data_IF_245721251931
#
_entry.id   IF_245721251931
#
_cell.length_a   1.000
_cell.length_b   1.000
_cell.length_c   1.000
_cell.angle_alpha   90.00
_cell.angle_beta   90.00
_cell.angle_gamma   90.00
#
_symmetry.space_group_name_H-M   'P 1'
#
loop_
_entity.id
_entity.type
_entity.pdbx_description
1 polymer ?
#
# COMPACT_ATOMS: atom_id res chain seq x y z
N UNK A 1 -48.39 79.47 12.86
CA UNK A 1 -48.19 79.26 11.26
C UNK A 1 -46.75 78.17 11.73
N UNK A 2 -46.81 77.00 11.68
CA UNK A 2 -45.09 76.07 11.33
C UNK A 2 -45.39 75.45 10.06
N UNK A 3 -44.77 75.88 9.16
CA UNK A 3 -44.39 75.04 7.91
C UNK A 3 -43.38 73.76 8.05
N UNK A 4 -43.87 72.47 8.48
CA UNK A 4 -42.69 71.47 8.51
C UNK A 4 -42.31 71.46 7.27
N UNK A 5 -40.99 71.39 6.81
CA UNK A 5 -40.33 70.90 5.24
C UNK A 5 -39.60 69.36 5.53
N UNK A 6 -39.97 68.81 4.87
CA UNK A 6 -39.48 67.04 4.72
C UNK A 6 -38.42 67.11 3.62
N UNK A 7 -37.25 66.75 4.13
CA UNK A 7 -36.03 66.27 3.06
C UNK A 7 -36.02 64.94 3.22
N UNK A 8 -35.40 64.27 2.28
CA UNK A 8 -34.71 62.85 2.57
C UNK A 8 -33.70 62.39 1.74
N UNK A 9 -32.87 61.24 1.88
CA UNK A 9 -31.78 60.45 1.26
C UNK A 9 -30.57 60.66 1.68
N UNK A 10 -29.89 59.27 1.96
CA UNK A 10 -29.78 58.03 2.11
C UNK A 10 -28.71 57.63 3.32
N UNK A 11 -29.25 56.21 3.38
CA UNK A 11 -28.47 55.42 3.89
C UNK A 11 -27.20 54.83 3.65
N UNK A 12 -26.18 55.32 4.23
CA UNK A 12 -24.49 54.80 4.42
C UNK A 12 -24.33 53.59 5.01
N UNK A 13 -23.98 52.71 4.77
CA UNK A 13 -22.75 51.26 5.60
C UNK A 13 -21.80 51.88 5.55
N UNK A 14 -21.55 51.75 7.29
CA UNK A 14 -19.86 51.66 7.66
C UNK A 14 -19.43 50.65 8.20
N UNK A 15 -18.66 50.31 7.98
CA UNK A 15 -16.97 49.62 7.67
C UNK A 15 -16.60 49.43 9.05
N UNK A 16 -16.46 48.07 10.14
CA UNK A 16 -15.66 48.22 11.22
C UNK A 16 -13.99 48.91 11.26
N UNK A 17 -13.57 49.87 11.91
CA UNK A 17 -12.79 50.19 11.79
C UNK A 17 -11.56 50.20 12.98
N UNK A 18 -10.13 49.56 12.24
CA UNK A 18 -8.51 50.05 13.29
C UNK A 18 -8.29 49.07 14.00
N UNK A 19 -6.71 48.78 14.17
CA UNK A 19 -5.57 49.51 13.10
C UNK A 19 -4.37 48.91 13.41
N UNK A 20 -3.52 49.35 12.46
CA UNK A 20 -2.73 49.69 12.48
C UNK A 20 -1.26 50.21 13.33
N UNK A 21 -0.28 49.32 13.79
CA UNK A 21 0.95 50.10 12.70
C UNK A 21 2.29 49.07 12.40
N UNK A 22 3.00 48.76 11.60
CA UNK A 22 3.98 50.21 11.19
C UNK A 22 4.95 49.45 11.79
N UNK A 23 5.85 48.80 11.03
CA UNK A 23 7.47 49.32 11.02
C UNK A 23 8.69 48.35 10.35
N UNK A 24 9.05 48.92 9.12
CA UNK A 24 9.49 47.63 8.27
C UNK A 24 11.26 47.44 8.60
N UNK A 25 11.29 46.32 7.92
CA UNK A 25 12.52 45.80 7.58
C UNK A 25 12.62 44.92 6.46
N UNK A 26 12.88 45.51 5.03
CA UNK A 26 13.23 44.34 3.89
C UNK A 26 14.56 43.85 4.26
N UNK A 27 14.69 42.34 4.50
CA UNK A 27 16.01 41.94 3.65
C UNK A 27 15.65 40.34 3.19
N UNK A 28 16.03 39.78 1.87
CA UNK A 28 15.98 38.95 1.51
C UNK A 28 15.15 37.74 1.54
N UNK A 29 15.17 36.85 0.18
CA UNK A 29 14.07 35.41 0.47
C UNK A 29 14.99 34.60 1.05
N UNK A 30 13.62 34.05 2.17
CA UNK A 30 14.04 32.67 3.10
C UNK A 30 14.43 31.57 1.94
N UNK A 31 15.63 31.26 1.34
CA UNK A 31 15.72 29.69 1.01
C UNK A 31 15.86 29.48 2.58
N UNK A 32 14.62 28.84 3.40
CA UNK A 32 14.82 27.51 4.03
C UNK A 32 13.53 26.39 3.58
N UNK A 33 14.11 25.84 3.33
CA UNK A 33 13.57 24.24 3.16
C UNK A 33 12.96 24.06 4.19
N UNK A 34 12.09 24.29 4.51
CA UNK A 34 10.44 23.27 5.48
C UNK A 34 10.39 22.95 3.78
N UNK A 35 10.79 21.24 4.61
CA UNK A 35 10.08 19.89 3.68
C UNK A 35 9.24 20.13 4.76
N UNK A 36 8.08 20.58 4.24
CA UNK A 36 7.12 20.32 4.23
C UNK A 36 6.40 18.97 4.02
N UNK A 37 5.81 18.16 5.19
CA UNK A 37 5.84 16.90 4.70
C UNK A 37 4.19 16.92 3.50
N UNK A 38 4.65 16.28 2.42
CA UNK A 38 4.10 16.12 1.26
C UNK A 38 2.52 15.93 1.60
N UNK A 39 1.86 16.98 2.17
CA UNK A 39 0.19 16.23 1.76
C UNK A 39 -0.25 15.37 0.96
N UNK A 40 -0.32 13.73 0.83
CA UNK A 40 -0.61 13.35 0.04
C UNK A 40 -1.87 13.16 -0.77
N UNK A 41 -1.90 13.55 -1.98
CA UNK A 41 -3.41 13.74 -2.31
C UNK A 41 -4.57 12.86 -2.05
N UNK A 42 -5.72 13.69 -1.67
CA UNK A 42 -6.69 13.33 -1.81
C UNK A 42 -7.34 12.14 -2.69
N UNK A 43 -6.76 11.17 -2.55
CA UNK A 43 -7.84 10.24 -3.86
C UNK A 43 -7.32 8.65 -3.54
N UNK A 44 -8.44 7.89 -4.36
CA UNK A 44 -7.51 6.51 -4.21
C UNK A 44 -6.93 5.97 -5.37
N UNK A 45 -6.67 5.03 -5.44
CA UNK A 45 -6.12 4.37 -6.89
C UNK A 45 -6.59 2.73 -6.89
N UNK A 46 -6.54 2.03 -7.62
CA UNK A 46 -7.00 0.85 -7.86
C UNK A 46 -5.22 0.17 -7.50
N UNK A 47 -5.45 -1.49 -6.74
CA UNK A 47 -4.17 -2.21 -6.26
C UNK A 47 -5.16 -3.34 -6.94
N UNK A 48 -4.09 -3.65 -7.99
CA UNK A 48 -4.71 -5.38 -8.51
C UNK A 48 -3.08 -6.36 -7.59
N UNK A 49 -3.54 -7.17 -7.32
CA UNK A 49 -2.53 -8.13 -6.52
C UNK A 49 -2.21 -9.50 -7.06
N UNK A 50 -1.28 -9.81 -7.21
CA UNK A 50 -0.95 -11.23 -7.97
C UNK A 50 0.30 -11.77 -7.38
N UNK A 51 -0.01 -13.05 -7.22
CA UNK A 51 1.23 -13.63 -6.85
C UNK A 51 1.49 -15.09 -7.97
N UNK A 52 2.81 -15.33 -7.60
CA UNK A 52 3.37 -16.11 -8.88
C UNK A 52 4.98 -17.14 -7.84
N UNK A 53 5.08 -17.97 -8.33
CA UNK A 53 6.23 -18.46 -8.25
C UNK A 53 7.70 -18.77 -9.40
N UNK A 54 8.60 -18.40 -8.44
CA UNK A 54 10.02 -18.91 -9.52
C UNK A 54 10.58 -19.68 -8.80
N UNK A 55 10.84 -21.15 -9.77
CA UNK A 55 11.27 -22.21 -10.30
C UNK A 55 11.74 -22.52 -8.70
N UNK A 56 11.54 -23.69 -8.05
CA UNK A 56 12.10 -24.34 -6.92
C UNK A 56 12.32 -25.81 -7.55
N UNK A 57 13.55 -26.57 -7.53
CA UNK A 57 13.90 -27.98 -8.21
C UNK A 57 13.59 -29.35 -7.12
N UNK A 58 13.07 -28.89 -5.23
CA UNK A 58 13.45 -30.01 -4.98
C UNK A 58 11.55 -30.12 -3.94
N UNK A 59 10.44 -29.62 -5.01
CA UNK A 59 9.21 -29.28 -4.47
C UNK A 59 8.48 -29.82 -6.09
N UNK A 60 7.43 -30.89 -5.87
CA UNK A 60 6.45 -31.26 -6.48
C UNK A 60 5.42 -30.32 -6.19
N UNK A 61 4.77 -29.74 -5.26
CA UNK A 61 3.85 -28.55 -4.77
C UNK A 61 4.03 -28.01 -3.54
N UNK A 62 3.91 -26.72 -3.64
CA UNK A 62 3.74 -25.62 -2.48
C UNK A 62 2.74 -25.15 -2.34
N UNK A 63 1.48 -25.68 -1.30
CA UNK A 63 -0.27 -24.91 -1.12
C UNK A 63 0.25 -23.79 0.18
N UNK A 64 -0.11 -22.77 -0.45
CA UNK A 64 -0.34 -21.57 0.41
C UNK A 64 -1.36 -21.03 1.07
N UNK A 65 -1.84 -20.65 2.19
CA UNK A 65 -2.62 -20.24 2.24
C UNK A 65 -2.45 -18.28 2.65
N UNK A 66 -2.99 -17.34 1.81
CA UNK A 66 -3.27 -15.85 1.80
C UNK A 66 -3.90 -15.16 2.02
N UNK A 67 -3.57 -14.67 3.15
CA UNK A 67 -5.13 -14.19 4.30
C UNK A 67 -5.28 -12.45 4.22
N UNK A 68 -4.39 -12.05 3.67
CA UNK A 68 -3.88 -10.52 3.79
C UNK A 68 -2.89 -10.04 3.63
N UNK A 69 -2.74 -8.63 2.52
CA UNK A 69 -1.70 -7.68 2.30
C UNK A 69 -1.81 -6.14 3.23
N UNK A 70 -1.17 -6.41 3.66
CA UNK A 70 -1.03 -4.91 4.68
C UNK A 70 0.24 -4.06 3.75
N UNK A 71 -0.72 -2.63 3.26
CA UNK A 71 0.14 -1.59 2.68
C UNK A 71 0.62 -0.40 3.68
N UNK A 72 1.51 -0.50 4.19
CA UNK A 72 2.12 0.47 4.96
C UNK A 72 3.11 1.74 4.76
N UNK A 73 1.83 3.32 4.05
CA UNK A 73 2.56 5.03 3.66
C UNK A 73 3.76 5.48 4.29
N UNK A 74 4.07 6.11 3.60
CA UNK A 74 5.14 7.19 4.16
C UNK A 74 3.79 8.30 4.47
N UNK A 75 3.98 8.90 5.80
CA UNK A 75 3.37 9.80 6.08
C UNK A 75 1.84 9.37 6.51
N UNK A 76 0.87 10.54 7.55
CA UNK A 76 -0.64 10.31 7.10
C UNK A 76 -1.53 10.37 5.79
N UNK A 77 -1.73 9.39 5.41
CA UNK A 77 -2.68 9.08 4.29
C UNK A 77 -3.82 8.99 5.11
N UNK A 78 -5.04 9.36 4.37
CA UNK A 78 -6.56 9.48 5.11
C UNK A 78 -6.89 8.08 4.61
N UNK A 79 -6.36 6.90 5.82
CA UNK A 79 -7.01 5.83 6.22
C UNK A 79 -7.99 5.77 7.01
N UNK A 80 -8.93 4.71 7.14
CA UNK A 80 -9.40 4.34 8.50
C UNK A 80 -8.52 3.85 9.38
N UNK A 81 -8.37 5.07 10.75
CA UNK A 81 -7.32 4.53 11.62
C UNK A 81 -7.85 4.02 12.34
N UNK A 82 -6.51 3.40 13.32
CA UNK A 82 -5.02 3.90 13.66
C UNK A 82 -3.94 3.38 12.36
N UNK A 83 -3.17 4.59 12.00
CA UNK A 83 -2.10 4.23 11.34
C UNK A 83 -1.79 4.18 10.32
N UNK A 84 -1.19 4.57 9.50
CA UNK A 84 -1.23 4.97 7.97
C UNK A 84 -1.28 3.51 7.20
N UNK A 85 -1.78 2.37 7.13
CA UNK A 85 -2.23 1.12 7.05
C UNK A 85 -3.27 1.16 5.91
N UNK A 86 -3.22 0.15 5.35
CA UNK A 86 -4.23 -0.17 4.51
C UNK A 86 -4.21 -1.58 4.26
N UNK A 87 -5.03 -2.56 4.45
CA UNK A 87 -5.25 -3.66 4.67
C UNK A 87 -6.12 -4.24 3.67
N UNK A 88 -5.72 -5.32 3.09
CA UNK A 88 -6.44 -5.75 1.71
C UNK A 88 -6.74 -7.45 2.24
N UNK A 89 -7.92 -7.45 2.44
CA UNK A 89 -8.14 -8.71 2.59
C UNK A 89 -8.18 -9.59 1.32
N UNK A 90 -7.27 -10.79 1.42
CA UNK A 90 -7.40 -11.77 0.08
C UNK A 90 -9.02 -12.38 0.12
N UNK A 91 -9.88 -12.35 -0.90
CA UNK A 91 -11.06 -13.38 -0.94
C UNK A 91 -10.42 -14.95 -1.00
N UNK A 92 -11.31 -15.80 0.62
CA UNK A 92 -11.12 -17.15 0.56
C UNK A 92 -11.06 -17.97 -0.93
N UNK A 93 -11.58 -17.60 -1.66
CA UNK A 93 -12.00 -18.12 -3.17
C UNK A 93 -10.74 -18.53 -3.96
N UNK A 94 -9.57 -17.19 -4.18
CA UNK A 94 -8.60 -16.95 -4.36
C UNK A 94 -7.44 -17.26 -3.47
N UNK A 95 -7.39 -17.08 -1.81
CA UNK A 95 -6.09 -16.76 -1.42
C UNK A 95 -6.00 -18.79 -0.54
N UNK A 96 -7.21 -19.16 -0.53
CA UNK A 96 -6.79 -20.17 -0.12
C UNK A 96 -6.58 -21.65 -1.07
N UNK A 97 -5.50 -22.65 -0.42
CA UNK A 97 -5.03 -23.59 -1.29
C UNK A 97 -4.15 -23.16 -2.85
N UNK A 98 -3.54 -21.77 -2.02
CA UNK A 98 -2.87 -21.94 -3.98
C UNK A 98 -1.90 -22.45 -4.03
N UNK A 99 -1.93 -23.59 -4.84
CA UNK A 99 -0.75 -24.33 -5.34
C UNK A 99 0.30 -23.70 -6.00
N UNK A 100 0.94 -22.81 -5.66
CA UNK A 100 2.32 -21.70 -6.13
C UNK A 100 2.93 -22.18 -7.22
N UNK A 101 3.26 -23.47 -6.92
CA UNK A 101 4.49 -24.49 -8.03
C UNK A 101 3.63 -24.07 -9.73
N UNK A 102 2.67 -24.67 -9.10
CA UNK A 102 1.60 -24.74 -10.81
C UNK A 102 1.72 -22.91 -11.58
N UNK A 103 2.30 -22.23 -11.14
CA UNK A 103 2.03 -20.66 -10.75
C UNK A 103 3.19 -20.38 -12.23
N UNK A 104 4.08 -21.26 -12.25
CA UNK A 104 5.49 -20.99 -12.58
C UNK A 104 5.39 -20.52 -14.41
N UNK A 105 5.19 -19.37 -14.45
CA UNK A 105 5.42 -18.62 -15.99
C UNK A 105 3.80 -17.84 -15.83
N UNK A 106 3.25 -17.91 -14.78
CA UNK A 106 1.92 -17.44 -15.23
C UNK A 106 1.62 -16.66 -13.64
N UNK A 107 0.68 -16.19 -13.34
CA UNK A 107 0.04 -15.22 -12.33
C UNK A 107 -1.19 -15.14 -11.60
N UNK A 108 -1.42 -15.76 -10.88
CA UNK A 108 -3.07 -15.53 -10.24
C UNK A 108 -3.39 -14.31 -9.50
N UNK A 109 -4.51 -13.34 -10.07
CA UNK A 109 -5.45 -12.85 -9.34
C UNK A 109 -5.60 -13.09 -8.13
N UNK A 110 -5.04 -12.44 -6.75
CA UNK A 110 -5.76 -12.95 -5.52
C UNK A 110 -6.68 -11.94 -5.29
N UNK A 111 -6.74 -10.83 -5.96
CA UNK A 111 -8.09 -9.82 -6.45
C UNK A 111 -7.54 -8.59 -6.44
N UNK A 112 -8.34 -7.27 -6.49
CA UNK A 112 -8.79 -6.17 -6.78
C UNK A 112 -9.28 -5.26 -6.00
N UNK A 113 -8.60 -4.43 -5.14
CA UNK A 113 -9.40 -2.96 -4.09
C UNK A 113 -8.74 -1.55 -4.50
N UNK A 114 -9.73 -0.73 -4.06
CA UNK A 114 -9.53 0.48 -4.13
C UNK A 114 -8.33 0.93 -3.12
N UNK A 115 -7.58 1.81 -2.74
CA UNK A 115 -6.23 2.05 -1.91
C UNK A 115 -5.95 3.44 -2.01
N UNK A 116 -5.97 3.88 -0.72
CA UNK A 116 -5.74 5.20 -0.79
C UNK A 116 -4.11 5.89 -1.84
N UNK A 117 -4.20 6.70 -2.14
CA UNK A 117 -3.40 7.55 -3.29
C UNK A 117 -1.90 7.57 -2.08
N UNK A 118 -0.90 7.68 -2.42
CA UNK A 118 0.51 7.53 -1.52
C UNK A 118 1.50 7.09 -2.28
N UNK A 119 2.82 7.51 -0.89
CA UNK A 119 3.66 6.20 -1.14
C UNK A 119 3.84 4.69 0.02
N UNK A 120 3.73 4.08 -0.66
CA UNK A 120 3.44 2.75 0.03
C UNK A 120 5.36 2.63 0.46
N UNK A 121 5.88 2.53 1.73
CA UNK A 121 6.82 1.92 2.08
C UNK A 121 6.86 0.55 2.26
N UNK A 122 6.32 -0.11 2.67
CA UNK A 122 6.41 -1.39 2.97
C UNK A 122 5.35 -2.24 3.03
N UNK A 123 4.99 -3.65 2.53
CA UNK A 123 4.13 -4.54 2.57
C UNK A 123 4.52 -5.48 3.58
N UNK A 124 3.34 -5.92 4.23
CA UNK A 124 2.91 -7.45 5.30
C UNK A 124 2.60 -8.27 4.49
N UNK A 125 2.72 -9.31 3.78
CA UNK A 125 2.05 -10.32 3.46
C UNK A 125 1.53 -11.64 4.58
N UNK A 126 0.45 -11.54 4.65
CA UNK A 126 -0.05 -12.80 5.70
C UNK A 126 -0.07 -14.07 4.64
N UNK A 127 0.68 -15.15 5.40
CA UNK A 127 0.33 -16.79 5.18
C UNK A 127 -0.10 -17.43 6.43
N UNK A 128 -1.15 -17.83 6.56
CA UNK A 128 -1.62 -18.60 7.59
C UNK A 128 -1.72 -20.08 7.67
N UNK A 129 -1.29 -20.70 6.26
CA UNK A 129 -1.21 -21.69 6.38
C UNK A 129 -0.04 -22.77 5.06
N UNK A 130 0.95 -23.12 5.32
CA UNK A 130 2.09 -23.56 4.34
C UNK A 130 1.39 -25.21 4.24
N UNK A 131 2.07 -26.40 3.38
CA UNK A 131 1.64 -27.19 2.81
C UNK A 131 2.98 -27.75 1.23
N UNK A 132 4.07 -28.75 1.90
CA UNK A 132 5.02 -29.00 1.09
C UNK A 132 4.06 -30.54 0.06
N UNK A 133 4.45 -30.96 -0.69
CA UNK A 133 4.78 -32.45 -1.26
C UNK A 133 5.54 -31.91 -1.65
N UNK A 134 6.63 -33.35 -1.66
CA UNK A 134 7.91 -33.16 -1.66
C UNK A 134 8.02 -34.48 -2.89
N UNK A 135 8.79 -34.54 -3.93
CA UNK A 135 9.16 -35.11 -5.40
C UNK A 135 9.10 -36.95 -5.11
N UNK A 136 9.56 -37.18 -3.38
CA UNK A 136 9.59 -38.69 -3.01
C UNK A 136 7.96 -38.86 -2.82
N UNK A 137 7.03 -38.15 -2.71
CA UNK A 137 5.36 -38.46 -2.39
C UNK A 137 5.33 -38.41 -1.08
N UNK A 138 5.97 -37.86 -0.18
CA UNK A 138 5.90 -37.11 1.00
C UNK A 138 5.64 -35.94 1.01
N UNK A 139 4.74 -35.44 2.20
CA UNK A 139 4.51 -34.14 2.56
C UNK A 139 4.64 -33.89 4.18
N UNK A 140 4.45 -32.52 3.91
CA UNK A 140 4.54 -32.37 4.99
C UNK A 140 3.82 -30.36 5.36
N UNK A 141 3.50 -30.24 6.92
CA UNK A 141 2.91 -29.24 7.33
C UNK A 141 3.86 -28.49 7.49
N UNK A 142 3.84 -26.83 7.01
CA UNK A 142 5.07 -26.25 6.86
C UNK A 142 4.86 -24.69 8.04
N UNK A 143 5.44 -24.86 9.29
CA UNK A 143 5.26 -23.42 9.39
C UNK A 143 6.13 -21.97 9.18
N UNK A 144 5.21 -21.34 8.59
CA UNK A 144 6.10 -20.02 8.14
C UNK A 144 6.67 -19.65 9.12
N UNK A 145 7.50 -19.01 8.50
CA UNK A 145 8.67 -17.65 9.72
C UNK A 145 7.95 -16.88 9.84
N UNK A 146 8.28 -15.47 10.58
CA UNK A 146 7.45 -14.14 11.15
C UNK A 146 6.07 -15.18 11.63
N UNK A 147 5.72 -16.01 12.03
CA UNK A 147 4.28 -16.38 12.22
C UNK A 147 3.24 -16.39 11.28
N UNK A 148 3.90 -16.23 9.86
CA UNK A 148 3.07 -15.80 8.67
C UNK A 148 3.64 -14.42 8.37
N UNK A 149 3.60 -13.55 9.20
CA UNK A 149 3.69 -12.26 8.56
C UNK A 149 4.92 -11.83 7.74
N UNK A 150 5.21 -11.91 7.07
CA UNK A 150 6.08 -11.79 5.92
C UNK A 150 6.55 -10.28 5.91
N UNK A 151 7.65 -9.48 6.38
CA UNK A 151 7.16 -7.70 6.35
C UNK A 151 8.46 -7.60 5.17
N UNK A 152 8.22 -7.09 4.36
CA UNK A 152 8.85 -6.56 3.20
C UNK A 152 9.06 -5.40 2.49
N UNK A 153 9.78 -4.45 2.75
CA UNK A 153 10.38 -2.90 2.57
C UNK A 153 10.63 -2.99 0.89
N UNK A 154 9.40 -2.18 0.90
CA UNK A 154 9.46 -1.79 -0.22
C UNK A 154 8.45 -0.66 -0.84
N UNK A 155 8.90 0.12 -2.14
CA UNK A 155 8.67 1.51 -2.11
C UNK A 155 8.19 1.84 -3.73
N UNK A 156 6.85 1.77 -3.60
CA UNK A 156 6.14 2.32 -4.90
C UNK A 156 5.08 3.39 -3.94
N UNK A 157 4.93 3.99 -5.28
CA UNK A 157 3.52 5.27 -5.31
C UNK A 157 2.44 4.47 -5.79
N UNK A 158 0.98 5.06 -5.54
CA UNK A 158 -0.59 4.76 -5.62
C UNK A 158 -0.31 6.24 -6.60
N UNK A 159 -0.61 6.51 -7.37
CA UNK A 159 -1.25 7.77 -7.96
C UNK A 159 -3.10 8.21 -7.85
N UNK A 160 -3.49 8.68 -7.79
CA UNK A 160 -5.00 9.32 -7.67
C UNK A 160 -5.29 8.82 -8.95
N UNK A 161 -6.57 7.97 -9.05
CA UNK A 161 -7.48 7.47 -10.39
C UNK A 161 -6.45 6.55 -11.11
N UNK A 162 -5.13 6.02 -10.78
CA UNK A 162 -4.28 5.20 -11.18
C UNK A 162 -4.84 3.71 -10.91
N UNK A 163 -3.84 2.71 -11.47
CA UNK A 163 -3.90 1.14 -10.85
C UNK A 163 -2.13 0.81 -11.06
N UNK A 164 -2.08 0.15 -9.75
CA UNK A 164 -1.02 -0.83 -9.46
C UNK A 164 -1.51 -2.24 -9.77
N UNK A 165 -0.64 -2.65 -10.57
CA UNK A 165 -0.17 -4.02 -10.52
C UNK A 165 0.94 -4.40 -9.75
N UNK A 166 0.43 -5.22 -8.65
CA UNK A 166 1.57 -5.92 -7.76
C UNK A 166 1.23 -7.47 -7.93
N UNK A 167 2.93 -7.89 -8.44
CA UNK A 167 2.88 -9.37 -8.11
C UNK A 167 4.49 -9.51 -7.14
N UNK A 168 3.75 -10.54 -6.50
CA UNK A 168 4.33 -11.10 -5.41
C UNK A 168 5.07 -12.64 -5.94
N UNK A 169 6.41 -12.38 -6.15
CA UNK A 169 7.05 -13.85 -6.71
C UNK A 169 7.50 -14.35 -5.22
N UNK A 170 7.23 -15.18 -5.24
CA UNK A 170 7.14 -16.44 -3.94
C UNK A 170 8.46 -17.51 -3.96
N UNK A 171 9.65 -17.35 -4.11
CA UNK A 171 10.64 -18.44 -4.27
C UNK A 171 10.81 -19.25 -2.78
N UNK A 172 10.87 -20.64 -2.39
CA UNK A 172 10.67 -21.21 -1.41
C UNK A 172 12.27 -21.66 -1.55
N UNK A 173 12.87 -20.63 -0.93
CA UNK A 173 14.73 -20.75 -0.52
C UNK A 173 15.00 -21.73 0.24
N UNK A 174 14.54 -21.71 1.23
CA UNK A 174 14.83 -23.28 1.94
C UNK A 174 13.68 -23.59 3.05
N UNK A 175 13.70 -24.84 2.66
CA UNK A 175 12.27 -25.44 3.66
C UNK A 175 13.19 -26.73 4.63
N UNK A 176 13.52 -26.02 5.74
CA UNK A 176 13.97 -26.50 6.66
C UNK A 176 13.42 -27.76 7.40
N UNK A 177 13.54 -29.28 7.00
CA UNK A 177 13.05 -30.14 7.54
C UNK A 177 14.22 -30.97 8.56
N UNK A 178 13.83 -30.98 9.97
CA UNK A 178 14.47 -30.94 11.01
C UNK A 178 13.07 -32.04 11.76
N UNK A 179 14.36 -33.78 12.34
CA UNK A 179 13.18 -34.69 12.91
C UNK A 179 12.77 -34.24 14.21
N UNK A 180 11.25 -34.20 14.38
CA UNK A 180 11.02 -33.92 15.77
C UNK A 180 10.26 -31.93 15.54
N UNK A 181 10.96 -31.56 14.59
CA UNK A 181 10.72 -30.24 14.69
C UNK A 181 9.63 -29.68 13.56
N UNK A 182 9.20 -28.83 13.87
CA UNK A 182 7.75 -28.22 12.46
C UNK A 182 9.07 -28.06 11.42
N UNK A 183 8.37 -28.23 9.98
CA UNK A 183 9.00 -28.05 9.15
C UNK A 183 8.76 -26.64 9.26
N UNK A 184 10.08 -25.87 8.88
CA UNK A 184 9.95 -24.12 8.49
C UNK A 184 9.74 -23.87 7.32
N UNK A 185 9.43 -22.57 6.70
CA UNK A 185 8.94 -22.37 5.36
C UNK A 185 10.14 -20.88 5.47
N UNK A 186 11.02 -21.00 4.98
CA UNK A 186 11.45 -19.42 4.40
C UNK A 186 11.64 -19.03 3.58
N UNK A 187 10.40 -18.51 2.63
CA UNK A 187 10.35 -17.96 1.70
C UNK A 187 11.18 -16.56 1.49
N UNK A 188 12.11 -16.32 0.10
CA UNK A 188 12.59 -15.22 -0.89
C UNK A 188 11.44 -14.42 -1.48
N UNK A 189 10.91 -13.74 -1.49
CA UNK A 189 9.66 -12.73 -2.03
C UNK A 189 10.38 -11.55 -2.91
N UNK A 190 10.32 -11.54 -3.69
CA UNK A 190 10.39 -10.41 -4.72
C UNK A 190 9.31 -9.85 -4.79
N UNK A 191 9.11 -8.53 -5.05
CA UNK A 191 8.01 -7.93 -5.39
C UNK A 191 8.15 -6.84 -6.73
N UNK A 192 7.34 -6.47 -7.75
CA UNK A 192 6.98 -6.29 -8.82
C UNK A 192 5.93 -5.41 -8.51
N UNK A 193 6.05 -4.05 -8.60
CA UNK A 193 4.68 -3.10 -8.68
C UNK A 193 5.01 -2.02 -10.33
N UNK A 194 3.81 -2.25 -10.86
CA UNK A 194 3.70 -1.81 -12.63
C UNK A 194 2.29 -1.03 -11.81
N UNK A 195 2.75 0.42 -11.81
CA UNK A 195 2.11 1.68 -11.96
C UNK A 195 2.10 2.06 -13.35
N UNK A 196 0.03 2.02 -13.74
CA UNK A 196 -0.41 2.11 -15.20
C UNK A 196 -0.87 3.65 -14.66
N UNK A 197 -0.67 4.35 -15.54
CA UNK A 197 -1.57 5.92 -15.32
C UNK A 197 -2.31 6.38 -16.68
N UNK A 198 -2.83 7.31 -16.97
CA UNK A 198 -3.36 7.43 -18.80
C UNK A 198 -2.18 7.87 -19.20
N UNK A 199 -0.97 8.41 -18.86
CA UNK A 199 0.10 8.47 -19.63
C UNK A 199 1.42 8.41 -19.08
N UNK A 200 1.56 6.95 -18.64
CA UNK A 200 2.82 6.46 -18.18
C UNK A 200 2.64 4.89 -17.45
N UNK A 201 3.23 4.25 -17.60
CA UNK A 201 3.61 3.04 -16.91
C UNK A 201 5.17 3.16 -16.32
N UNK A 202 4.88 2.92 -15.18
CA UNK A 202 6.53 2.99 -14.37
C UNK A 202 6.77 1.14 -13.73
N UNK A 203 7.70 0.56 -13.84
CA UNK A 203 7.92 -0.54 -13.05
C UNK A 203 8.58 -0.45 -12.13
N UNK A 204 8.77 -0.89 -10.46
CA UNK A 204 9.34 -1.12 -9.73
C UNK A 204 10.04 -2.71 -9.68
N UNK A 205 10.88 -2.85 -8.89
CA UNK A 205 11.40 -4.44 -8.85
C UNK A 205 11.94 -4.32 -7.69
N UNK A 206 11.91 -5.49 -6.37
CA UNK A 206 13.21 -5.17 -5.26
C UNK A 206 12.61 -6.88 -5.10
#
# INVERSE_FOLDING_TARGET
>A
MKRSITIAIPVVALVAVAGLTYFGYTPIPALLGSLAPSSFAAGSGVLNVYITDAASASLKSLILNVTSLTLSYQGNVTTTAPRNQFVFRVPSSTGMNVDITKLRGSALLLGATNVPAGNVTRLILNITGAKALFTDGTSAKLKVVANGELMIPFHFQVHSSGSVDLTIDILPNTIQVSKGVATVLKPVIHLTAVQKSHSATITTTA
#
